data_IF_030393142748
#
_entry.id   IF_030393142748
#
_cell.length_a   1.000
_cell.length_b   1.000
_cell.length_c   1.000
_cell.angle_alpha   90.00
_cell.angle_beta   90.00
_cell.angle_gamma   90.00
#
_symmetry.space_group_name_H-M   'P 1'
#
loop_
_entity.id
_entity.type
_entity.pdbx_description
1 polymer ?
#
# COMPACT_ATOMS: atom_id res chain seq x y z
N UNK A 1 26.02 0.27 -0.98
CA UNK A 1 25.87 1.14 -2.17
C UNK A 1 25.05 0.66 -2.88
N UNK A 2 23.99 -0.62 -2.72
CA UNK A 2 23.16 -1.27 -3.10
C UNK A 2 21.62 -0.38 -3.51
N UNK A 3 21.82 0.52 -2.66
CA UNK A 3 20.07 1.50 -2.22
C UNK A 3 20.18 2.39 -3.71
N UNK A 4 20.49 2.88 -4.66
CA UNK A 4 20.62 3.81 -5.09
C UNK A 4 20.38 3.16 -6.72
N UNK A 5 20.71 2.10 -6.90
CA UNK A 5 19.92 1.48 -8.23
C UNK A 5 19.02 0.68 -7.78
N UNK A 6 18.37 -0.40 -6.76
CA UNK A 6 17.53 -0.37 -6.49
C UNK A 6 16.46 0.89 -6.43
N UNK A 7 16.93 1.94 -6.11
CA UNK A 7 15.79 3.03 -5.55
C UNK A 7 15.14 3.88 -7.16
N UNK A 8 16.37 3.14 -8.20
CA UNK A 8 15.68 3.49 -9.32
C UNK A 8 15.20 3.03 -10.18
N UNK A 9 15.16 1.72 -9.88
CA UNK A 9 14.10 0.34 -9.79
C UNK A 9 13.00 0.62 -9.62
N UNK A 10 12.93 0.60 -8.10
CA UNK A 10 11.76 0.92 -7.61
C UNK A 10 11.28 1.91 -8.37
N UNK A 11 11.54 3.29 -8.61
CA UNK A 11 11.01 4.20 -8.96
C UNK A 11 9.85 4.11 -10.39
N UNK A 12 10.93 3.75 -11.43
CA UNK A 12 10.43 3.21 -12.41
C UNK A 12 8.83 2.56 -13.01
N UNK A 13 9.46 1.56 -11.74
CA UNK A 13 8.31 0.38 -11.74
C UNK A 13 7.09 1.07 -10.79
N UNK A 14 7.36 1.89 -9.84
CA UNK A 14 6.36 2.59 -9.39
C UNK A 14 5.51 3.47 -9.83
N UNK A 15 6.14 4.00 -10.89
CA UNK A 15 5.27 4.78 -11.94
C UNK A 15 4.81 3.98 -12.73
N UNK A 16 5.24 2.82 -13.75
CA UNK A 16 4.82 2.18 -14.23
C UNK A 16 3.06 1.70 -13.28
N UNK A 17 3.16 0.55 -12.45
CA UNK A 17 2.55 0.20 -11.72
C UNK A 17 1.24 1.09 -11.30
N UNK A 18 1.73 2.42 -11.39
CA UNK A 18 0.10 3.58 -11.24
C UNK A 18 -0.45 3.77 -12.25
N UNK A 19 0.36 4.04 -13.68
CA UNK A 19 -0.22 4.10 -14.96
C UNK A 19 -1.38 3.29 -15.38
N UNK A 20 -0.57 1.63 -15.05
CA UNK A 20 -1.70 1.03 -15.00
C UNK A 20 -2.99 0.54 -13.98
N UNK A 21 -2.96 1.17 -12.61
CA UNK A 21 -3.98 1.34 -11.80
C UNK A 21 -5.39 2.48 -12.22
N UNK A 22 -4.45 3.05 -12.91
CA UNK A 22 -5.33 4.92 -13.24
C UNK A 22 -5.73 4.09 -14.84
N UNK A 23 -5.02 3.23 -15.67
CA UNK A 23 -5.80 2.91 -16.88
C UNK A 23 -6.79 1.76 -16.35
N UNK A 24 -6.68 1.00 -15.65
CA UNK A 24 -7.49 -0.09 -15.29
C UNK A 24 -9.09 0.27 -14.54
N UNK A 25 -8.96 2.05 -13.93
CA UNK A 25 -9.73 2.56 -13.22
C UNK A 25 -10.71 3.39 -14.49
N UNK A 26 -10.10 3.41 -16.25
CA UNK A 26 -10.70 4.04 -16.92
C UNK A 26 -12.55 3.82 -17.46
N UNK A 27 -12.69 2.64 -17.81
CA UNK A 27 -14.05 1.81 -17.80
C UNK A 27 -15.09 2.34 -16.39
N UNK A 28 -14.77 2.31 -15.45
CA UNK A 28 -15.78 2.54 -14.35
C UNK A 28 -15.46 3.80 -14.06
N UNK A 29 -16.69 4.88 -13.95
CA UNK A 29 -16.72 6.11 -13.48
C UNK A 29 -15.90 6.12 -11.81
N UNK A 30 -15.14 5.09 -10.91
CA UNK A 30 -14.32 5.70 -9.97
C UNK A 30 -13.22 5.60 -10.02
N UNK A 31 -13.33 7.00 -9.54
CA UNK A 31 -11.14 7.17 -9.49
C UNK A 31 -10.77 6.46 -8.74
N UNK A 32 -9.16 6.31 -9.04
CA UNK A 32 -8.28 4.86 -8.67
C UNK A 32 -8.43 5.15 -6.91
N UNK A 33 -9.11 4.70 -6.53
CA UNK A 33 -9.40 4.29 -4.91
C UNK A 33 -8.03 4.52 -4.38
N UNK A 34 -7.75 5.59 -3.60
CA UNK A 34 -6.63 5.86 -2.31
C UNK A 34 -5.71 4.34 -1.73
N UNK A 35 -6.52 3.54 -2.11
CA UNK A 35 -6.47 2.42 -1.45
C UNK A 35 -5.92 1.17 -2.38
N UNK A 36 -5.82 1.17 -3.65
CA UNK A 36 -5.71 0.78 -4.90
C UNK A 36 -4.11 1.19 -5.10
N UNK A 37 -3.69 2.46 -5.09
CA UNK A 37 -2.51 3.11 -4.86
C UNK A 37 -1.55 2.53 -3.38
N UNK A 38 -2.16 2.90 -2.66
CA UNK A 38 -1.27 2.40 -1.71
C UNK A 38 -0.90 0.27 -2.11
N UNK A 39 -1.76 -0.05 -2.34
CA UNK A 39 -1.63 -1.47 -2.31
C UNK A 39 -0.47 -1.87 -3.56
N UNK A 40 -0.72 -0.63 -4.71
CA UNK A 40 0.52 -0.62 -5.82
C UNK A 40 1.73 -0.77 -5.52
N UNK A 41 1.50 0.62 -4.86
CA UNK A 41 3.29 0.76 -3.76
C UNK A 41 4.11 -0.10 -3.20
N UNK A 42 3.06 -0.85 -2.18
CA UNK A 42 3.38 -1.90 -1.25
C UNK A 42 3.93 -3.60 -2.64
N UNK A 43 3.01 -3.40 -3.27
CA UNK A 43 3.46 -4.67 -4.71
C UNK A 43 4.71 -4.32 -5.07
N UNK A 44 4.95 -3.07 -5.50
CA UNK A 44 6.64 -2.63 -6.51
C UNK A 44 7.41 -2.97 -5.09
N UNK A 45 7.06 -2.42 -4.15
CA UNK A 45 8.23 -2.70 -3.05
C UNK A 45 8.52 -3.75 -2.70
N UNK A 46 7.23 -5.33 -2.16
CA UNK A 46 7.53 -6.15 -1.72
C UNK A 46 8.46 -6.87 -3.56
N UNK A 47 8.08 -6.55 -4.41
CA UNK A 47 9.02 -7.33 -5.61
C UNK A 47 10.27 -6.96 -5.89
N UNK A 48 10.52 -5.47 -5.24
CA UNK A 48 12.15 -5.25 -5.37
C UNK A 48 12.52 -5.78 -3.97
N UNK A 49 11.71 -6.26 -3.12
CA UNK A 49 12.67 -6.62 -1.83
C UNK A 49 12.84 -8.68 -2.51
N UNK A 50 12.25 -9.05 -3.72
CA UNK A 50 12.02 -10.41 -4.58
C UNK A 50 11.85 -11.55 -3.32
N UNK A 51 11.33 -11.28 -2.73
CA UNK A 51 10.20 -12.04 -1.29
C UNK A 51 11.54 -13.09 -0.30
N UNK A 52 12.68 -12.10 -0.27
CA UNK A 52 13.21 -12.33 1.08
C UNK A 52 12.74 -12.55 2.43
N UNK A 53 12.20 -11.26 2.67
CA UNK A 53 11.13 -10.55 3.84
C UNK A 53 10.14 -11.12 3.95
N UNK A 54 9.73 -11.27 5.57
CA UNK A 54 8.32 -12.07 6.02
C UNK A 54 7.48 -11.43 5.00
N UNK A 55 7.92 -9.79 5.24
CA UNK A 55 6.94 -8.86 5.18
C UNK A 55 6.14 -8.74 3.46
N UNK A 56 7.41 -9.03 2.13
CA UNK A 56 7.77 -9.59 1.04
C UNK A 56 6.49 -10.21 0.52
N UNK A 57 6.86 -11.18 1.15
CA UNK A 57 6.35 -12.90 1.25
C UNK A 57 4.37 -12.69 1.38
N UNK A 58 4.47 -12.01 2.63
CA UNK A 58 2.55 -11.46 3.51
C UNK A 58 2.11 -10.96 2.06
N UNK A 59 2.57 -9.74 1.39
CA UNK A 59 2.20 -8.44 0.59
C UNK A 59 1.55 -9.54 -0.63
N UNK A 60 2.53 -10.15 -1.30
CA UNK A 60 2.58 -10.94 -2.13
C UNK A 60 1.06 -12.37 -2.13
N UNK A 61 1.76 -13.34 -0.55
CA UNK A 61 1.00 -14.13 -0.61
C UNK A 61 -0.92 -13.22 -0.41
N UNK A 62 -0.83 -12.15 0.20
CA UNK A 62 -2.00 -11.75 0.56
C UNK A 62 -2.86 -11.71 -0.90
N UNK A 63 -2.93 -11.28 -1.71
CA UNK A 63 -3.81 -11.54 -3.22
C UNK A 63 -3.75 -13.11 -3.52
N UNK A 64 -3.03 -14.03 -3.10
CA UNK A 64 -3.47 -15.75 -3.84
C UNK A 64 -4.67 -15.92 -2.66
N UNK A 65 -4.17 -15.53 -1.44
CA UNK A 65 -5.05 -15.64 -0.40
C UNK A 65 -6.68 -15.28 -0.91
N UNK A 66 -6.90 -14.29 -1.20
CA UNK A 66 -8.51 -13.02 -1.58
C UNK A 66 -8.66 -13.75 -2.94
N UNK A 67 -7.54 -14.28 -3.87
CA UNK A 67 -8.18 -14.94 -5.09
C UNK A 67 -8.80 -16.64 -4.58
N UNK A 68 -8.30 -17.47 -3.76
CA UNK A 68 -8.38 -18.47 -3.32
C UNK A 68 -9.77 -18.53 -2.39
N UNK A 69 -9.62 -17.36 -1.58
CA UNK A 69 -10.95 -16.97 -0.88
C UNK A 69 -11.92 -16.94 -1.70
N UNK A 70 -11.81 -16.18 -2.78
CA UNK A 70 -13.28 -15.62 -3.41
C UNK A 70 -13.27 -16.50 -4.47
N UNK A 71 -12.35 -17.76 -4.48
CA UNK A 71 -12.78 -19.17 -5.56
C UNK A 71 -13.52 -19.37 -5.00
N UNK A 72 -13.48 -19.62 -3.80
CA UNK A 72 -13.95 -20.53 -2.63
C UNK A 72 -15.23 -20.14 -2.52
N UNK A 73 -16.17 -18.65 -2.63
CA UNK A 73 -16.98 -18.18 -2.20
C UNK A 73 -17.82 -18.27 -3.41
N UNK A 74 -16.93 -18.40 -4.90
CA UNK A 74 -18.06 -18.58 -6.00
C UNK A 74 -18.35 -20.05 -6.66
N UNK A 75 -17.48 -20.93 -5.42
CA UNK A 75 -18.05 -22.16 -5.71
C UNK A 75 -19.64 -22.93 -5.00
N UNK A 76 -19.92 -22.15 -3.79
CA UNK A 76 -20.49 -22.47 -2.17
C UNK A 76 -21.84 -21.35 -3.27
N UNK A 77 -22.63 -22.05 -4.33
CA UNK A 77 -23.62 -21.84 -5.06
C UNK A 77 -24.46 -23.13 -4.48
N UNK A 78 -25.10 -23.16 -3.39
CA UNK A 78 -26.38 -24.43 -3.26
C UNK A 78 -26.87 -23.86 -1.84
N UNK A 79 -27.72 -23.72 -1.44
CA UNK A 79 -28.13 -23.11 -0.25
C UNK A 79 -28.78 -24.50 0.49
N UNK A 80 -28.17 -24.68 1.61
CA UNK A 80 -28.02 -25.87 2.23
C UNK A 80 -28.58 -25.61 4.14
N UNK A 81 -29.18 -25.76 4.53
CA UNK A 81 -29.86 -25.55 5.47
C UNK A 81 -28.90 -25.94 6.47
N UNK A 82 -28.71 -24.48 7.54
CA UNK A 82 -28.10 -24.17 9.01
C UNK A 82 -27.44 -25.43 9.61
N UNK A 83 -26.18 -25.06 10.37
CA UNK A 83 -26.51 -25.50 11.90
C UNK A 83 -24.56 -25.16 12.35
N UNK A 84 -25.04 -24.28 13.48
CA UNK A 84 -23.83 -24.20 15.00
C UNK A 84 -22.61 -24.23 14.41
N UNK A 85 -21.84 -23.13 14.76
CA UNK A 85 -21.25 -23.02 15.77
C UNK A 85 -21.03 -21.70 16.50
N UNK A 86 -21.50 -20.78 16.45
CA UNK A 86 -21.05 -18.82 17.30
C UNK A 86 -19.83 -19.89 17.93
N UNK A 87 -18.68 -19.64 17.96
CA UNK A 87 -17.53 -20.42 18.97
C UNK A 87 -17.11 -18.46 19.07
N UNK A 88 -17.96 -17.82 20.19
CA UNK A 88 -17.68 -17.05 20.95
C UNK A 88 -16.90 -17.51 22.02
N UNK A 89 -15.31 -17.08 21.55
CA UNK A 89 -14.32 -17.22 22.63
C UNK A 89 -14.34 -16.30 23.71
N UNK A 90 -15.18 -16.76 24.67
CA UNK A 90 -15.00 -16.24 26.23
C UNK A 90 -14.04 -15.41 26.02
N UNK A 91 -14.13 -13.90 26.67
CA UNK A 91 -12.78 -13.19 26.63
C UNK A 91 -12.20 -13.85 28.49
N UNK A 92 -10.83 -14.90 27.71
CA UNK A 92 -10.00 -14.80 28.89
C UNK A 92 -9.83 -13.54 30.09
N UNK A 93 -9.80 -13.85 31.29
CA UNK A 93 -9.53 -12.68 32.11
C UNK A 93 -7.47 -12.13 31.17
N UNK A 94 -7.87 -11.12 30.90
CA UNK A 94 -6.80 -10.01 30.10
C UNK A 94 -5.16 -10.41 31.95
N UNK A 95 -5.21 -10.86 31.91
CA UNK A 95 -3.73 -10.82 32.63
C UNK A 95 -2.99 -9.69 31.98
N UNK A 96 -3.10 -8.41 32.39
CA UNK A 96 -2.70 -7.43 32.14
C UNK A 96 -0.41 -7.46 31.80
N UNK A 97 -0.57 -7.99 29.88
CA UNK A 97 0.68 -8.27 29.38
C UNK A 97 1.19 -7.15 29.48
N UNK A 98 2.89 -7.66 29.94
CA UNK A 98 3.78 -6.62 30.57
C UNK A 98 3.43 -5.31 29.44
N UNK A 99 3.87 -4.01 29.76
CA UNK A 99 3.78 -3.11 28.75
C UNK A 99 4.97 -3.56 27.25
N UNK A 100 5.68 -4.27 27.32
CA UNK A 100 6.38 -4.50 26.38
C UNK A 100 5.64 -5.12 25.59
N UNK A 101 4.99 -6.63 25.69
CA UNK A 101 4.36 -7.36 25.17
C UNK A 101 3.23 -6.40 24.12
N UNK A 102 2.93 -5.67 24.60
CA UNK A 102 1.70 -5.02 24.49
C UNK A 102 2.52 -3.96 23.47
N UNK A 103 3.49 -3.55 23.30
CA UNK A 103 3.89 -2.95 21.81
C UNK A 103 4.54 -4.04 20.73
N UNK A 104 5.29 -4.69 21.50
CA UNK A 104 5.38 -6.25 20.26
C UNK A 104 3.98 -6.48 19.46
N UNK A 105 3.01 -6.78 20.15
CA UNK A 105 1.48 -6.89 19.76
C UNK A 105 0.96 -6.04 18.20
N UNK A 106 1.51 -4.65 19.03
CA UNK A 106 1.47 -3.29 18.14
C UNK A 106 2.36 -3.28 16.77
N UNK A 107 3.44 -3.99 16.98
CA UNK A 107 4.72 -3.98 16.02
C UNK A 107 4.25 -4.87 15.23
N UNK A 108 3.98 -6.09 15.47
CA UNK A 108 3.53 -7.41 14.86
C UNK A 108 2.24 -6.81 14.29
N UNK A 109 1.18 -5.87 13.81
CA UNK A 109 0.26 -5.56 13.26
C UNK A 109 0.54 -4.66 12.22
N UNK A 110 1.69 -3.63 12.21
CA UNK A 110 1.81 -2.65 12.00
C UNK A 110 2.60 -3.34 10.74
N UNK A 111 4.05 -4.68 10.72
CA UNK A 111 4.57 -5.12 10.01
C UNK A 111 3.63 -6.25 9.06
N UNK A 112 3.48 -5.80 7.96
CA UNK A 112 3.01 -7.29 6.97
C UNK A 112 3.35 -8.47 7.56
N UNK A 113 2.65 -9.48 8.06
CA UNK A 113 3.16 -10.88 7.55
C UNK A 113 3.56 -11.16 9.78
N UNK A 114 3.47 -10.00 10.58
CA UNK A 114 4.38 -10.13 11.77
C UNK A 114 3.77 -10.57 12.65
N UNK A 115 2.15 -10.84 12.52
CA UNK A 115 1.35 -10.96 14.18
C UNK A 115 1.31 -12.01 14.90
N UNK A 116 2.49 -13.20 14.48
CA UNK A 116 3.10 -14.21 15.61
C UNK A 116 3.86 -14.99 15.40
N UNK A 117 5.39 -13.84 15.19
CA UNK A 117 6.82 -14.40 14.94
C UNK A 117 7.33 -13.51 16.39
N UNK A 118 8.27 -14.39 16.83
CA UNK A 118 9.49 -14.39 17.72
C UNK A 118 9.83 -12.77 17.93
N UNK A 119 10.39 -12.22 18.93
CA UNK A 119 10.19 -10.68 19.22
C UNK A 119 11.52 -10.37 18.44
N UNK A 120 12.92 -11.15 18.55
CA UNK A 120 13.58 -10.64 17.63
C UNK A 120 13.60 -10.76 15.77
N UNK A 121 13.32 -11.93 15.69
CA UNK A 121 12.99 -11.93 13.96
C UNK A 121 11.60 -10.65 14.19
N UNK A 122 10.76 -10.37 14.89
CA UNK A 122 10.04 -9.25 14.06
C UNK A 122 10.78 -7.96 14.37
N UNK A 123 11.77 -7.44 15.12
CA UNK A 123 12.38 -6.35 14.87
C UNK A 123 13.05 -6.53 13.75
N UNK A 124 13.76 -7.67 13.69
CA UNK A 124 14.60 -7.55 12.10
C UNK A 124 14.06 -7.12 11.03
N UNK A 125 12.83 -7.50 11.07
CA UNK A 125 11.55 -7.86 9.88
C UNK A 125 10.87 -6.49 9.89
N UNK A 126 10.76 -5.41 10.91
CA UNK A 126 10.60 -4.10 11.34
C UNK A 126 11.45 -3.07 10.50
N UNK A 127 12.41 -3.63 10.93
CA UNK A 127 14.09 -2.26 10.65
C UNK A 127 14.07 -2.36 9.05
N UNK A 128 13.96 -3.94 8.66
CA UNK A 128 13.77 -3.86 6.78
C UNK A 128 12.55 -3.52 6.14
N UNK A 129 11.17 -3.15 6.89
CA UNK A 129 10.40 -2.69 6.53
C UNK A 129 10.24 -0.81 6.64
N UNK A 130 11.45 -0.56 7.61
CA UNK A 130 11.32 0.83 7.97
C UNK A 130 11.83 1.69 6.40
N UNK A 131 13.41 0.81 5.82
CA UNK A 131 14.06 1.09 4.95
C UNK A 131 13.60 1.00 3.71
N UNK A 132 12.27 -0.09 3.64
CA UNK A 132 11.49 -0.42 2.23
C UNK A 132 10.83 0.73 2.19
N UNK A 133 10.16 1.39 3.32
CA UNK A 133 9.29 2.08 3.03
C UNK A 133 9.50 3.77 3.06
N UNK A 134 11.23 4.07 3.70
CA UNK A 134 12.01 5.30 3.52
C UNK A 134 12.36 5.32 1.93
N UNK A 135 12.86 4.06 0.92
CA UNK A 135 12.84 3.90 -0.30
C UNK A 135 12.19 4.70 -1.00
N UNK A 136 10.26 4.26 -0.70
CA UNK A 136 9.28 4.63 -0.84
C UNK A 136 9.11 6.30 -0.80
N UNK A 137 9.45 6.74 0.44
CA UNK A 137 9.27 8.07 0.48
C UNK A 137 10.34 9.20 -0.11
N UNK A 138 11.56 8.49 -0.08
CA UNK A 138 12.83 8.98 -1.35
C UNK A 138 12.37 9.13 -2.47
N UNK A 139 11.65 8.18 -2.95
CA UNK A 139 11.18 8.21 -4.89
C UNK A 139 9.95 8.70 -4.55
N UNK A 140 8.99 9.20 -4.36
CA UNK A 140 8.19 9.71 -4.08
C UNK A 140 8.07 11.42 -4.02
N UNK A 141 9.59 12.07 -3.06
CA UNK A 141 9.85 12.95 -3.00
C UNK A 141 10.54 13.22 -4.34
N UNK A 142 11.51 12.90 -4.90
CA UNK A 142 12.69 12.61 -6.00
C UNK A 142 12.01 13.20 -7.36
N UNK A 143 10.49 12.37 -7.76
CA UNK A 143 9.78 12.44 -8.49
C UNK A 143 9.53 13.52 -8.97
N UNK A 144 9.97 14.50 -10.59
CA UNK A 144 10.02 15.99 -10.55
C UNK A 144 8.45 16.64 -10.67
N UNK A 145 7.93 15.59 -9.99
CA UNK A 145 5.95 16.04 -10.41
C UNK A 145 5.18 17.08 -9.24
N UNK A 146 6.32 18.22 -8.88
CA UNK A 146 5.73 19.48 -8.26
C UNK A 146 6.47 20.34 -9.17
N UNK A 147 5.85 20.40 -10.29
CA UNK A 147 5.62 21.97 -10.79
C UNK A 147 4.51 22.19 -10.96
N UNK A 148 4.71 23.47 -10.62
CA UNK A 148 3.87 24.20 -10.02
C UNK A 148 3.13 24.57 -11.09
N UNK A 149 1.76 24.33 -11.38
CA UNK A 149 0.73 24.61 -11.94
C UNK A 149 0.85 26.16 -12.18
N UNK A 150 1.17 26.67 -13.41
CA UNK A 150 1.51 27.63 -13.94
C UNK A 150 0.20 28.05 -14.55
N UNK A 151 -1.03 28.99 -13.27
CA UNK A 151 -2.20 29.48 -13.40
C UNK A 151 -1.49 30.15 -14.43
N UNK A 152 -1.94 30.30 -15.65
CA UNK A 152 -2.22 31.15 -16.86
C UNK A 152 -2.86 32.12 -16.61
N UNK A 153 -3.24 33.46 -15.67
CA UNK A 153 -4.63 33.57 -15.31
C UNK A 153 -4.12 34.81 -16.70
N UNK A 154 -5.73 34.85 -17.32
CA UNK A 154 -5.58 35.42 -18.54
C UNK A 154 -5.18 36.56 -18.56
N UNK A 155 -4.59 37.17 -19.41
CA UNK A 155 -4.18 38.50 -20.29
C UNK A 155 -5.60 39.10 -20.54
N UNK A 156 -6.49 40.12 -19.91
CA UNK A 156 -7.15 40.78 -20.36
C UNK A 156 -6.77 41.48 -21.65
N UNK A 157 -7.46 41.97 -23.12
CA UNK A 157 -7.15 42.50 -23.57
C UNK A 157 -7.44 44.32 -23.59
N UNK A 158 -6.23 45.08 -23.37
CA UNK A 158 -6.49 46.49 -22.82
C UNK A 158 -7.02 47.36 -24.05
N UNK A 159 -8.41 47.63 -24.05
CA UNK A 159 -9.20 48.56 -25.00
C UNK A 159 -8.49 50.17 -24.39
N UNK A 160 -7.93 50.46 -25.36
CA UNK A 160 -7.67 51.52 -25.27
C UNK A 160 -7.79 52.44 -26.44
N UNK A 161 -9.25 53.08 -26.12
CA UNK A 161 -10.01 54.10 -26.67
C UNK A 161 -9.30 55.55 -26.87
N UNK A 162 -9.42 56.11 -28.00
CA UNK A 162 -9.23 57.48 -28.69
C UNK A 162 -8.41 58.73 -27.89
N UNK A 163 -7.28 59.87 -28.69
CA UNK A 163 -7.64 60.33 -29.63
C UNK A 163 -7.16 61.56 -29.72
N UNK A 164 -6.93 62.11 -30.93
CA UNK A 164 -6.67 63.80 -31.44
C UNK A 164 -4.85 63.84 -31.38
N UNK A 165 -4.71 63.80 -32.64
CA UNK A 165 -4.33 65.45 -33.37
C UNK A 165 -4.66 65.37 -35.02
#
# INVERSE_FOLDING_TARGET
MESESQQRIYSTKLVEALRHVRQNSLPTSKSPSGREIRHAADRVLAVAAKGRTRWSRAILASRLSLRLANSRKHRKAKPGKVTGCSRLKRPEKKRSLPAVQKKVKVLGRLVPGCRKVSFPNLLEEATDYIAALEMQVRAMMRSPSSSPVRRSIGSAPALTCKALA
#
